data_IF_972484831674
#
_entry.id   IF_972484831674
#
_cell.length_a   1.000
_cell.length_b   1.000
_cell.length_c   1.000
_cell.angle_alpha   90.00
_cell.angle_beta   90.00
_cell.angle_gamma   90.00
#
_symmetry.space_group_name_H-M   'P 1'
#
loop_
_entity.id
_entity.type
_entity.pdbx_description
1 polymer ?
#
# COMPACT_ATOMS: atom_id res chain seq x y z
N UNK A 1 25.90 4.52 4.45
CA UNK A 1 26.79 3.03 5.29
C UNK A 1 26.18 2.90 6.80
N UNK A 2 26.28 1.37 6.81
CA UNK A 2 25.49 0.93 7.38
C UNK A 2 26.25 0.66 8.82
N UNK A 3 25.42 0.44 10.26
CA UNK A 3 26.24 0.19 11.13
C UNK A 3 26.24 -0.84 11.93
N UNK A 4 26.93 -1.95 13.02
CA UNK A 4 26.14 -2.78 13.38
C UNK A 4 24.89 -2.61 14.49
N UNK A 5 24.06 -3.46 14.51
CA UNK A 5 22.65 -2.77 15.12
C UNK A 5 21.54 -2.28 14.48
N UNK A 6 22.06 -1.65 12.86
CA UNK A 6 21.26 -1.50 11.95
C UNK A 6 20.00 -3.07 11.60
N UNK A 7 18.67 -2.40 11.52
CA UNK A 7 18.41 -3.48 11.22
C UNK A 7 17.85 -3.55 9.14
N UNK A 8 18.41 -4.42 8.78
CA UNK A 8 18.50 -3.78 7.31
C UNK A 8 17.57 -5.16 6.82
N UNK A 9 17.72 -4.70 5.24
CA UNK A 9 16.87 -5.68 3.95
C UNK A 9 17.46 -5.72 2.80
N UNK A 10 17.94 -7.20 2.44
CA UNK A 10 18.23 -6.96 0.51
C UNK A 10 16.52 -7.67 0.29
N UNK A 11 16.20 -6.33 -0.64
CA UNK A 11 15.21 -6.67 -1.18
C UNK A 11 14.44 -7.94 -2.09
N UNK A 12 15.58 -8.03 -3.29
CA UNK A 12 15.03 -9.08 -4.44
C UNK A 12 15.28 -10.75 -3.42
N UNK A 13 15.98 -10.71 -2.17
CA UNK A 13 15.97 -12.40 -1.77
C UNK A 13 14.54 -12.31 -0.40
N UNK A 14 14.14 -10.84 0.00
CA UNK A 14 13.58 -10.50 0.75
C UNK A 14 14.02 -11.36 2.04
N UNK A 15 14.80 -10.90 2.38
CA UNK A 15 15.91 -11.38 3.62
C UNK A 15 15.93 -10.10 4.18
N UNK A 16 15.75 -10.21 5.90
CA UNK A 16 15.60 -9.12 6.74
C UNK A 16 16.73 -9.56 7.96
N UNK A 17 17.47 -8.84 8.54
CA UNK A 17 18.52 -8.95 9.42
C UNK A 17 18.66 -8.17 10.12
N UNK A 18 19.03 -7.86 11.84
CA UNK A 18 20.35 -6.69 12.13
C UNK A 18 21.69 -7.11 11.76
N UNK A 19 22.48 -5.95 11.46
CA UNK A 19 24.17 -6.20 11.20
C UNK A 19 24.81 -6.37 12.41
N UNK A 20 25.09 -7.73 12.15
CA UNK A 20 26.22 -8.00 13.08
C UNK A 20 27.67 -7.71 13.10
N UNK A 21 27.79 -7.75 11.59
CA UNK A 21 29.47 -7.08 11.36
C UNK A 21 29.53 -6.73 9.69
N UNK A 22 30.49 -6.11 9.50
CA UNK A 22 31.08 -5.21 8.51
C UNK A 22 32.56 -5.59 7.98
N UNK A 23 32.68 -6.05 6.77
CA UNK A 23 33.80 -6.51 6.30
C UNK A 23 34.13 -5.77 4.66
N UNK A 24 34.53 -4.77 4.79
CA UNK A 24 34.64 -3.66 3.27
C UNK A 24 33.23 -3.74 3.23
N UNK A 25 33.00 -4.06 1.84
CA UNK A 25 31.52 -3.84 1.04
C UNK A 25 30.40 -4.75 1.42
N UNK A 26 31.25 -5.70 2.50
CA UNK A 26 30.39 -7.30 2.64
C UNK A 26 29.64 -7.13 4.35
N UNK A 27 28.34 -7.29 4.46
CA UNK A 27 27.65 -6.93 5.44
C UNK A 27 27.01 -8.37 5.89
N UNK A 28 27.36 -8.60 7.05
CA UNK A 28 26.51 -9.60 7.77
C UNK A 28 25.50 -9.95 8.59
N UNK A 29 24.29 -10.48 7.88
CA UNK A 29 23.03 -10.38 9.02
C UNK A 29 23.01 -11.08 10.10
N UNK A 30 22.51 -11.19 11.24
CA UNK A 30 21.60 -12.45 11.90
C UNK A 30 20.43 -11.81 11.76
N UNK A 31 19.46 -13.43 11.11
CA UNK A 31 17.97 -13.21 10.83
C UNK A 31 17.47 -13.52 12.63
N UNK A 32 16.14 -13.13 12.10
CA UNK A 32 15.56 -13.69 13.86
C UNK A 32 15.37 -15.06 13.96
N UNK A 33 15.65 -16.57 12.38
CA UNK A 33 15.78 -17.48 13.53
C UNK A 33 17.55 -17.82 13.72
N UNK A 34 18.12 -16.98 14.17
CA UNK A 34 19.57 -16.88 14.48
C UNK A 34 20.04 -17.36 13.20
N UNK A 35 20.27 -17.51 12.13
CA UNK A 35 20.83 -17.74 10.88
C UNK A 35 21.38 -16.54 10.85
N UNK A 36 23.14 -16.52 10.20
CA UNK A 36 23.38 -15.58 9.71
C UNK A 36 23.56 -15.67 8.21
N UNK A 37 23.98 -14.76 7.28
CA UNK A 37 23.83 -14.21 6.10
C UNK A 37 24.64 -13.21 5.84
N UNK A 38 25.04 -13.25 4.81
CA UNK A 38 26.23 -12.25 3.68
C UNK A 38 25.95 -11.89 3.29
N UNK A 39 25.76 -10.05 3.05
CA UNK A 39 25.29 -9.65 1.28
C UNK A 39 26.40 -8.26 1.21
N UNK A 40 26.43 -8.07 -0.04
CA UNK A 40 26.85 -6.70 -0.58
C UNK A 40 26.16 -5.58 0.12
N UNK A 41 27.00 -4.05 0.39
CA UNK A 41 25.93 -3.29 1.21
C UNK A 41 25.40 -2.66 0.33
N UNK A 42 25.66 -2.68 -1.24
CA UNK A 42 25.07 -2.01 -2.19
C UNK A 42 23.80 -2.55 -2.59
N UNK A 43 23.39 -3.56 -2.08
CA UNK A 43 22.62 -4.73 -2.64
C UNK A 43 21.51 -4.68 -1.38
N UNK A 44 21.43 -3.92 0.16
CA UNK A 44 20.78 -3.29 0.82
C UNK A 44 20.47 -2.31 1.17
N UNK A 45 18.89 -2.13 1.79
CA UNK A 45 18.29 -0.82 2.66
C UNK A 45 18.04 -1.01 3.86
N UNK A 46 17.69 0.24 4.39
CA UNK A 46 17.70 0.52 5.77
C UNK A 46 16.07 -0.48 5.84
N UNK A 47 15.78 -1.13 6.31
CA UNK A 47 14.52 -1.51 7.12
C UNK A 47 13.14 -0.77 7.21
N UNK A 48 13.52 0.01 7.63
CA UNK A 48 13.26 0.95 7.97
C UNK A 48 12.55 1.79 6.59
N UNK A 49 13.65 2.25 5.87
CA UNK A 49 12.67 2.65 4.79
C UNK A 49 12.31 2.03 3.70
N UNK A 50 12.55 0.90 3.48
CA UNK A 50 11.69 0.01 2.72
C UNK A 50 10.13 0.32 3.52
N UNK A 51 10.04 -0.35 4.91
CA UNK A 51 8.52 0.21 5.67
C UNK A 51 8.32 1.14 4.91
N UNK A 52 8.83 2.28 5.19
CA UNK A 52 8.14 3.59 5.05
C UNK A 52 7.83 3.86 3.61
N UNK A 53 8.56 3.60 2.65
CA UNK A 53 7.83 3.56 1.07
C UNK A 53 6.51 2.76 0.85
N UNK A 54 6.61 1.73 1.41
CA UNK A 54 5.52 0.41 1.51
C UNK A 54 4.64 0.79 2.41
N UNK A 55 4.59 1.45 3.22
CA UNK A 55 3.48 1.88 4.79
C UNK A 55 2.79 2.37 3.48
N UNK A 56 1.87 1.77 3.40
CA UNK A 56 0.12 2.36 2.66
C UNK A 56 -0.90 3.31 3.96
N UNK A 57 0.07 3.66 5.57
CA UNK A 57 -0.79 4.00 6.23
C UNK A 57 -0.50 5.53 5.70
N UNK A 58 -2.02 6.15 5.83
CA UNK A 58 -1.83 7.88 5.47
C UNK A 58 -1.49 8.36 6.54
N UNK A 59 -0.85 9.37 6.85
CA UNK A 59 0.23 10.20 7.80
C UNK A 59 -1.02 10.54 8.67
N UNK A 60 -1.44 10.54 9.82
CA UNK A 60 -2.12 10.77 11.11
C UNK A 60 -2.23 11.93 11.30
N UNK A 61 -2.17 12.35 10.16
CA UNK A 61 -2.25 14.26 10.95
C UNK A 61 -3.42 15.21 10.11
N UNK A 62 -3.62 16.19 10.76
CA UNK A 62 -5.39 17.23 10.49
C UNK A 62 -4.87 17.40 8.79
N UNK A 63 -4.01 17.35 8.52
CA UNK A 63 -4.04 17.61 6.52
C UNK A 63 -4.02 16.52 5.83
N UNK A 64 -3.78 15.45 6.59
CA UNK A 64 -4.10 13.86 5.89
C UNK A 64 -5.85 13.96 6.00
N UNK A 65 -6.30 14.27 7.15
CA UNK A 65 -7.97 14.14 6.94
C UNK A 65 -8.70 14.86 6.63
N UNK A 66 -8.25 16.51 6.30
CA UNK A 66 -9.07 17.28 5.71
C UNK A 66 -9.70 17.20 4.40
N UNK A 67 -9.28 15.95 3.69
CA UNK A 67 -10.56 15.54 2.74
C UNK A 67 -11.34 14.26 2.96
N UNK A 68 -11.47 13.33 4.53
CA UNK A 68 -11.94 12.45 5.14
C UNK A 68 -13.88 12.24 4.65
N UNK A 69 -14.07 13.77 5.12
CA UNK A 69 -15.59 13.87 4.33
C UNK A 69 -15.76 13.55 2.58
N UNK A 70 -15.02 13.85 1.93
CA UNK A 70 -15.45 13.99 0.46
C UNK A 70 -14.76 12.47 0.42
N UNK A 71 -13.96 11.55 0.88
CA UNK A 71 -13.61 10.26 0.96
C UNK A 71 -14.76 9.57 1.05
N UNK A 72 -15.17 9.64 2.34
CA UNK A 72 -16.37 9.05 3.12
C UNK A 72 -17.97 8.97 2.07
N UNK A 73 -18.32 10.45 1.53
CA UNK A 73 -19.06 10.59 0.68
C UNK A 73 -19.35 9.99 -0.73
N UNK A 74 -18.06 9.79 -1.05
CA UNK A 74 -17.29 8.82 -2.06
C UNK A 74 -18.09 7.48 -2.29
N UNK A 75 -17.49 6.84 -0.96
CA UNK A 75 -17.69 5.38 -0.60
C UNK A 75 -19.02 5.26 -0.38
N UNK A 76 -19.67 5.64 0.21
CA UNK A 76 -21.06 5.35 0.32
C UNK A 76 -22.19 5.91 -1.13
N UNK A 77 -21.30 6.15 -1.94
CA UNK A 77 -22.38 6.66 -3.62
C UNK A 77 -21.65 5.47 -4.25
N UNK A 78 -20.57 4.62 -3.90
CA UNK A 78 -20.09 3.55 -4.74
C UNK A 78 -21.68 2.10 -4.65
N UNK A 79 -21.58 1.31 -5.78
CA UNK A 79 -22.08 -0.07 -5.56
C UNK A 79 -21.53 -0.85 -4.72
N UNK A 80 -22.26 -1.80 -3.98
CA UNK A 80 -21.23 -3.16 -3.35
C UNK A 80 -20.36 -3.63 -4.14
N UNK A 81 -20.98 -3.83 -5.74
CA UNK A 81 -20.08 -4.62 -6.57
C UNK A 81 -18.68 -3.75 -7.11
N UNK A 82 -18.77 -2.70 -6.23
CA UNK A 82 -17.36 -1.66 -7.06
C UNK A 82 -16.12 -2.29 -5.44
N UNK A 83 -16.95 -1.60 -4.45
CA UNK A 83 -16.78 -2.00 -3.10
C UNK A 83 -15.69 -3.57 -3.39
N UNK A 84 -16.60 -4.19 -3.70
CA UNK A 84 -15.89 -6.07 -3.41
C UNK A 84 -14.64 -5.83 -4.62
N UNK A 85 -14.43 -5.32 -5.50
CA UNK A 85 -13.40 -5.54 -6.27
C UNK A 85 -12.31 -4.35 -5.84
N UNK A 86 -12.26 -3.89 -4.85
CA UNK A 86 -11.09 -3.40 -4.22
C UNK A 86 -10.79 -3.95 -3.05
N UNK A 87 -11.64 -4.92 -2.31
CA UNK A 87 -11.45 -5.82 -1.30
C UNK A 87 -10.95 -6.53 -1.85
N UNK A 88 -10.94 -7.40 -3.20
CA UNK A 88 -10.96 -8.69 -3.42
C UNK A 88 -9.90 -8.21 -3.98
N UNK A 89 -9.08 -7.20 -4.72
CA UNK A 89 -7.90 -7.02 -5.12
C UNK A 89 -6.68 -6.79 -3.61
N UNK A 90 -7.56 -6.29 -2.80
CA UNK A 90 -6.38 -5.99 -1.49
C UNK A 90 -5.92 -7.21 -0.85
N UNK A 91 -7.15 -8.48 -0.53
CA UNK A 91 -7.01 -9.28 -0.48
C UNK A 91 -6.20 -10.17 -1.28
N UNK A 92 -6.00 -9.92 -1.95
CA UNK A 92 -5.13 -10.45 -3.08
C UNK A 92 -4.06 -9.98 -3.16
N UNK A 93 -3.84 -9.01 -2.81
CA UNK A 93 -2.46 -7.99 -2.24
C UNK A 93 -0.53 -8.90 -1.77
N UNK A 94 -0.05 -8.69 -2.45
CA UNK A 94 1.26 -9.56 -1.88
C UNK A 94 1.60 -8.81 -0.38
N UNK A 95 1.49 -9.76 0.46
CA UNK A 95 2.35 -9.71 1.80
C UNK A 95 3.23 -9.01 1.69
N UNK A 96 3.75 -7.47 2.23
CA UNK A 96 5.47 -7.31 2.55
C UNK A 96 5.84 -7.91 3.92
N UNK A 97 6.66 -8.47 4.06
CA UNK A 97 7.28 -8.78 5.18
C UNK A 97 7.33 -7.34 5.95
N UNK A 98 7.34 -7.71 7.57
CA UNK A 98 7.91 -6.45 8.49
C UNK A 98 6.34 -5.39 7.86
N UNK A 99 5.69 -4.95 7.23
CA UNK A 99 4.64 -4.52 6.62
C UNK A 99 3.18 -5.10 7.84
N UNK A 100 2.93 -4.15 8.50
CA UNK A 100 1.57 -4.83 9.18
C UNK A 100 0.69 -4.94 8.44
N UNK A 101 -0.27 -5.95 7.59
CA UNK A 101 -1.16 -5.65 6.83
C UNK A 101 -2.37 -5.67 7.99
N UNK A 102 -3.02 -4.62 6.96
CA UNK A 102 -4.45 -4.04 7.69
C UNK A 102 -5.55 -4.46 6.84
N UNK A 103 -6.65 -5.33 7.69
CA UNK A 103 -7.95 -5.46 7.03
C UNK A 103 -8.55 -4.50 6.21
N UNK A 104 -9.31 -4.76 5.62
CA UNK A 104 -10.14 -3.95 4.93
C UNK A 104 -11.30 -2.59 5.61
N UNK A 105 -11.35 -3.35 6.91
CA UNK A 105 -12.09 -2.30 7.68
C UNK A 105 -11.08 -1.03 8.68
N UNK A 106 -10.05 -1.83 8.50
CA UNK A 106 -8.84 -0.94 9.18
C UNK A 106 -8.66 0.11 8.11
N UNK A 107 -8.72 0.11 6.77
CA UNK A 107 -8.37 1.27 6.04
C UNK A 107 -8.97 2.55 6.16
N UNK A 108 -8.54 3.36 6.12
CA UNK A 108 -9.40 4.51 5.80
C UNK A 108 -9.67 4.56 4.53
N UNK A 109 -10.64 5.87 4.29
CA UNK A 109 -11.56 5.99 3.00
C UNK A 109 -10.93 6.41 1.81
N UNK A 110 -9.82 6.48 1.95
CA UNK A 110 -8.47 6.79 0.90
C UNK A 110 -8.02 5.54 0.56
N UNK A 111 -7.84 5.03 1.22
CA UNK A 111 -6.66 3.95 0.98
C UNK A 111 -7.84 2.72 0.81
N UNK A 112 -9.13 2.76 1.29
CA UNK A 112 -9.95 2.61 0.27
C UNK A 112 -10.29 2.26 -1.48
N UNK A 113 -10.33 4.01 -1.55
CA UNK A 113 -10.22 4.54 -2.95
C UNK A 113 -8.97 3.88 -3.83
N UNK A 114 -8.08 4.37 -3.34
CA UNK A 114 -7.24 3.59 -3.70
C UNK A 114 -6.71 1.92 -4.17
N UNK A 115 -7.29 1.64 -3.25
CA UNK A 115 -7.49 -0.52 -3.31
C UNK A 115 -8.59 -0.17 -4.39
N UNK A 116 -9.57 0.09 -4.77
CA UNK A 116 -10.53 0.44 -5.76
C UNK A 116 -10.07 1.09 -6.86
N UNK A 117 -9.72 2.33 -7.10
CA UNK A 117 -8.77 2.19 -8.52
C UNK A 117 -8.35 1.82 -9.06
N UNK A 118 -7.16 1.09 -8.16
CA UNK A 118 -6.21 -0.29 -8.82
C UNK A 118 -6.75 -0.94 -9.54
N UNK A 119 -8.18 -1.65 -8.52
CA UNK A 119 -9.18 -2.74 -9.07
C UNK A 119 -9.49 -2.01 -10.58
N UNK A 120 -9.96 -1.19 -10.15
CA UNK A 120 -11.02 -1.10 -11.66
C UNK A 120 -10.20 0.28 -12.34
N UNK A 121 -9.26 0.17 -12.55
CA UNK A 121 -8.57 0.98 -13.46
C UNK A 121 -8.32 2.39 -13.24
N UNK A 122 -9.43 2.93 -12.79
CA UNK A 122 -10.12 4.25 -12.33
C UNK A 122 -9.31 5.07 -11.47
N UNK A 123 -8.97 6.28 -11.96
CA UNK A 123 -8.14 7.67 -10.88
C UNK A 123 -9.05 7.50 -10.12
N UNK A 124 -8.25 8.27 -8.50
CA UNK A 124 -9.39 8.43 -7.70
C UNK A 124 -9.93 9.70 -7.82
N UNK A 125 -8.95 10.57 -8.35
CA UNK A 125 -9.54 12.09 -8.47
C UNK A 125 -10.98 11.99 -9.66
N UNK A 126 -11.13 10.65 -10.28
CA UNK A 126 -12.29 10.70 -11.29
C UNK A 126 -13.44 10.37 -10.20
N UNK A 127 -12.99 9.49 -9.02
CA UNK A 127 -14.46 9.37 -7.89
C UNK A 127 -14.58 10.44 -7.46
N UNK A 128 -13.70 11.02 -7.36
CA UNK A 128 -13.83 12.33 -6.84
C UNK A 128 -14.53 13.47 -7.29
N UNK A 129 -14.50 13.27 -8.42
CA UNK A 129 -14.78 14.59 -9.51
C UNK A 129 -16.40 14.25 -9.70
N UNK A 130 -16.79 12.80 -10.04
CA UNK A 130 -17.98 12.19 -10.24
C UNK A 130 -18.65 11.81 -9.59
N UNK A 131 -18.29 12.11 -7.68
CA UNK A 131 -19.10 12.26 -6.98
C UNK A 131 -20.02 13.03 -6.59
N UNK A 132 -19.57 14.46 -7.19
CA UNK A 132 -19.75 15.84 -6.97
C UNK A 132 -21.03 15.87 -7.46
N UNK A 133 -22.17 16.65 -7.23
CA UNK A 133 -23.73 17.09 -7.62
C UNK A 133 -23.02 17.48 -8.82
N UNK A 134 -24.07 17.50 -9.58
CA UNK A 134 -23.98 17.78 -11.37
C UNK A 134 -22.77 17.32 -12.16
N UNK A 135 -21.86 16.53 -11.48
CA UNK A 135 -20.75 16.22 -11.96
C UNK A 135 -21.37 15.27 -13.44
N UNK A 136 -20.41 15.51 -14.82
CA UNK A 136 -20.49 15.02 -15.36
C UNK A 136 -18.80 14.42 -16.40
N UNK A 137 -19.02 12.74 -16.38
CA UNK A 137 -20.06 11.80 -15.85
C UNK A 137 -20.26 12.01 -14.81
N UNK A 138 -21.47 11.46 -14.00
CA UNK A 138 -21.74 11.18 -12.84
C UNK A 138 -21.09 9.89 -12.30
N UNK A 139 -21.26 9.76 -11.00
CA UNK A 139 -20.09 8.51 -10.89
C UNK A 139 -21.02 7.22 -10.74
N UNK A 140 -22.52 7.45 -11.16
CA UNK A 140 -23.34 6.11 -11.13
C UNK A 140 -22.84 5.59 -12.91
N UNK A 141 -22.55 6.90 -13.72
CA UNK A 141 -22.03 6.29 -14.86
C UNK A 141 -20.93 5.53 -14.93
N UNK A 142 -20.03 6.14 -14.32
CA UNK A 142 -18.99 5.58 -14.24
C UNK A 142 -18.79 4.33 -13.60
N UNK A 143 -19.23 4.11 -12.28
CA UNK A 143 -19.52 2.86 -12.53
C UNK A 143 -20.55 1.86 -12.65
N UNK A 144 -21.51 1.79 -13.72
CA UNK A 144 -21.65 0.98 -14.97
C UNK A 144 -20.68 0.75 -15.61
N UNK A 145 -20.15 1.51 -16.59
CA UNK A 145 -18.84 1.23 -17.09
C UNK A 145 -17.84 0.72 -16.67
N UNK A 146 -17.26 0.50 -15.36
CA UNK A 146 -16.64 0.02 -14.62
C UNK A 146 -17.27 -1.61 -14.71
N UNK A 147 -18.36 -1.67 -14.66
CA UNK A 147 -19.12 -3.49 -13.95
C UNK A 147 -19.30 -4.13 -15.91
N UNK A 148 -19.57 -3.01 -17.05
CA UNK A 148 -19.57 -3.38 -18.19
C UNK A 148 -18.24 -3.77 -18.85
N UNK A 149 -17.45 -3.14 -18.22
CA UNK A 149 -15.73 -3.99 -18.46
C UNK A 149 -15.86 -5.14 -17.92
N UNK A 150 -16.07 -5.34 -16.77
CA UNK A 150 -15.73 -6.60 -16.09
C UNK A 150 -16.49 -8.03 -16.27
N UNK A 151 -17.69 -7.36 -16.73
CA UNK A 151 -18.82 -8.45 -16.90
C UNK A 151 -18.47 -9.42 -18.48
N UNK A 152 -17.14 -9.47 -19.06
CA UNK A 152 -16.92 -10.22 -20.33
C UNK A 152 -15.87 -10.43 -20.06
#
# INVERSE_FOLDING_TARGET
MFNIGDNVRHVARNVVGVVIDIDGDTVYLEQPNGCEVDFAASALIYESDFQARHDTSVQDDAGSHAHDAAYDAVLDSMYPAIIDMGQLLHSQAERIPGVAAKRWEELSSLQKINAISAATEVPVKTWIDSSQPGARPAIGTVQLTVLQKNSK
#
